data_IF_501277555167
#
_entry.id   IF_501277555167
#
_cell.length_a   1.000
_cell.length_b   1.000
_cell.length_c   1.000
_cell.angle_alpha   90.00
_cell.angle_beta   90.00
_cell.angle_gamma   90.00
#
_symmetry.space_group_name_H-M   'P 1'
#
loop_
_entity.id
_entity.type
_entity.pdbx_description
1 polymer ?
#
# COMPACT_ATOMS: atom_id res chain seq x y z
N UNK A 1 14.70 -66.94 -32.40
CA UNK A 1 13.75 -66.88 -33.77
C UNK A 1 12.79 -68.05 -33.91
N UNK A 2 11.36 -66.73 -33.68
CA UNK A 2 10.60 -65.82 -33.63
C UNK A 2 9.34 -65.60 -33.50
N UNK A 3 8.84 -65.22 -32.48
CA UNK A 3 7.50 -64.36 -32.96
C UNK A 3 6.54 -64.63 -33.34
N UNK A 4 5.38 -64.33 -32.82
CA UNK A 4 4.88 -62.99 -32.40
C UNK A 4 3.47 -63.26 -32.64
N UNK A 5 2.22 -63.39 -31.52
CA UNK A 5 1.22 -63.48 -31.77
C UNK A 5 0.74 -63.38 -30.01
N UNK A 6 0.94 -62.60 -29.17
CA UNK A 6 0.06 -61.80 -28.28
C UNK A 6 -0.96 -60.97 -28.29
N UNK A 7 -2.09 -61.23 -27.82
CA UNK A 7 -3.43 -60.71 -28.31
C UNK A 7 -3.10 -59.12 -27.86
N UNK A 8 -3.52 -58.05 -28.47
CA UNK A 8 -3.25 -56.32 -28.26
C UNK A 8 -4.88 -56.59 -27.86
N UNK A 9 -5.03 -56.62 -26.16
CA UNK A 9 -6.46 -56.32 -25.90
C UNK A 9 -5.68 -54.47 -25.05
N UNK A 10 -6.13 -53.55 -25.79
CA UNK A 10 -5.14 -52.42 -25.37
C UNK A 10 -7.07 -51.69 -24.42
N UNK A 11 -6.55 -52.19 -22.67
CA UNK A 11 -7.32 -51.57 -21.94
C UNK A 11 -6.76 -49.89 -22.03
N UNK A 12 -8.43 -49.12 -22.56
CA UNK A 12 -7.82 -47.83 -22.57
C UNK A 12 -7.73 -47.41 -20.93
N UNK A 13 -6.51 -47.41 -20.17
CA UNK A 13 -6.66 -46.73 -18.93
C UNK A 13 -6.62 -45.29 -19.02
N UNK A 14 -7.47 -44.23 -19.39
CA UNK A 14 -8.09 -43.34 -19.01
C UNK A 14 -7.16 -42.77 -17.40
N UNK A 15 -5.81 -42.30 -17.56
CA UNK A 15 -5.39 -41.42 -16.34
C UNK A 15 -6.38 -40.25 -16.35
N UNK A 16 -7.44 -40.23 -15.91
CA UNK A 16 -7.79 -38.91 -15.58
C UNK A 16 -6.66 -38.41 -14.47
N UNK A 17 -5.72 -37.56 -14.99
CA UNK A 17 -5.01 -36.59 -13.50
C UNK A 17 -5.80 -35.59 -13.02
N UNK A 18 -6.32 -35.98 -11.93
CA UNK A 18 -6.70 -35.18 -11.00
C UNK A 18 -6.17 -34.07 -10.79
N UNK A 19 -6.94 -32.76 -11.77
CA UNK A 19 -6.20 -31.50 -11.97
C UNK A 19 -6.32 -30.79 -10.23
N UNK A 20 -5.27 -30.80 -9.67
CA UNK A 20 -5.98 -30.10 -8.37
C UNK A 20 -6.70 -29.14 -8.37
N UNK A 21 -7.72 -28.89 -7.06
CA UNK A 21 -8.39 -27.61 -7.43
C UNK A 21 -7.23 -26.33 -6.97
N UNK A 22 -8.05 -25.48 -7.87
CA UNK A 22 -7.16 -24.07 -7.55
C UNK A 22 -7.60 -23.70 -6.06
N UNK A 23 -5.96 -22.94 -5.59
CA UNK A 23 -5.85 -22.51 -4.41
C UNK A 23 -6.96 -21.30 -4.45
N UNK A 24 -7.76 -20.96 -3.49
CA UNK A 24 -8.34 -19.61 -3.28
C UNK A 24 -7.46 -18.06 -2.74
N UNK A 25 -6.73 -17.47 -2.82
CA UNK A 25 -5.99 -16.21 -2.73
C UNK A 25 -6.69 -15.63 -2.20
N UNK A 26 -7.82 -15.00 -2.75
CA UNK A 26 -8.85 -14.07 -2.26
C UNK A 26 -10.39 -14.18 -1.94
N UNK A 27 -11.28 -14.35 -1.38
CA UNK A 27 -12.68 -14.20 -1.68
C UNK A 27 -13.29 -13.37 -1.11
N UNK A 28 -13.81 -12.05 -2.01
CA UNK A 28 -14.58 -10.93 -1.44
C UNK A 28 -15.85 -10.97 -1.14
N UNK A 29 -16.33 -10.41 0.53
CA UNK A 29 -17.94 -10.73 0.06
C UNK A 29 -18.49 -9.27 0.39
N UNK A 30 -18.56 -8.36 -0.64
CA UNK A 30 -19.16 -7.14 -0.25
C UNK A 30 -19.79 -6.49 0.55
N UNK A 31 -20.82 -7.85 1.78
CA UNK A 31 -20.90 -7.08 2.52
C UNK A 31 -19.80 -6.66 3.73
N UNK A 32 -18.62 -6.87 3.72
CA UNK A 32 -17.65 -6.57 4.24
C UNK A 32 -17.24 -5.35 3.93
N UNK A 33 -16.54 -4.26 4.89
CA UNK A 33 -15.81 -3.11 4.80
C UNK A 33 -14.66 -3.43 3.86
N UNK A 34 -14.47 -3.00 2.69
CA UNK A 34 -13.66 -3.11 1.78
C UNK A 34 -11.98 -2.75 2.27
N UNK A 35 -12.06 -1.13 3.08
CA UNK A 35 -11.44 -0.92 3.57
C UNK A 35 -10.30 -2.10 5.14
N UNK A 36 -11.21 -3.11 5.36
CA UNK A 36 -10.80 -4.26 5.86
C UNK A 36 -9.85 -5.17 5.24
N UNK A 37 -10.10 -5.23 4.31
CA UNK A 37 -9.34 -6.27 3.29
C UNK A 37 -8.05 -5.86 2.37
N UNK A 38 -6.93 -6.21 2.82
CA UNK A 38 -5.56 -5.29 2.17
C UNK A 38 -5.41 -6.32 0.81
N UNK A 39 -4.58 -5.07 -0.43
CA UNK A 39 -4.85 -4.97 -1.32
C UNK A 39 -6.51 -4.78 -2.31
N UNK A 40 -7.83 -4.40 -1.29
CA UNK A 40 -8.68 -3.75 -2.34
C UNK A 40 -8.50 -2.15 -1.77
N UNK A 41 -9.40 -1.46 -2.62
CA UNK A 41 -9.12 0.21 -2.59
C UNK A 41 -10.67 0.02 -3.21
N UNK A 42 -11.72 1.23 -2.94
CA UNK A 42 -12.74 1.85 -3.26
C UNK A 42 -12.36 2.90 -4.43
N UNK A 43 -12.55 2.87 -5.26
CA UNK A 43 -12.09 4.10 -6.05
C UNK A 43 -13.28 5.28 -6.89
N UNK A 44 -12.64 6.36 -7.05
CA UNK A 44 -13.61 7.29 -7.38
C UNK A 44 -14.87 7.22 -6.05
N UNK A 45 -16.17 7.46 -6.63
CA UNK A 45 -17.56 7.12 -5.85
C UNK A 45 -18.27 6.04 -5.86
N UNK A 46 -17.35 4.87 -5.89
CA UNK A 46 -17.98 3.68 -5.73
C UNK A 46 -18.75 3.70 -4.11
N UNK A 47 -19.17 3.01 -4.03
CA UNK A 47 -20.06 2.35 -2.86
C UNK A 47 -20.51 1.29 -2.31
N UNK A 48 -20.11 0.31 -1.29
CA UNK A 48 -20.65 -1.10 -1.16
C UNK A 48 -22.23 -0.61 -0.44
N UNK A 49 -22.70 -1.00 -1.33
CA UNK A 49 -24.71 -1.00 -1.20
C UNK A 49 -25.40 -2.38 -0.76
N UNK A 50 -26.06 -2.76 0.16
CA UNK A 50 -26.96 -3.59 0.05
C UNK A 50 -26.39 -5.23 -0.41
N UNK A 51 -25.23 -5.17 0.00
CA UNK A 51 -24.29 -6.74 -0.27
C UNK A 51 -23.68 -6.52 -1.76
N UNK A 52 -23.44 -5.13 -2.35
CA UNK A 52 -23.17 -5.28 -3.59
C UNK A 52 -21.74 -3.81 -3.59
N UNK A 53 -21.00 -4.01 -4.33
CA UNK A 53 -20.60 -2.57 -4.86
C UNK A 53 -21.01 -1.82 -5.91
N UNK A 54 -21.64 -0.63 -5.96
CA UNK A 54 -21.96 -0.14 -6.89
C UNK A 54 -21.28 0.95 -7.28
N UNK A 55 -21.17 1.37 -8.67
CA UNK A 55 -20.34 2.22 -9.37
C UNK A 55 -21.16 2.97 -10.39
N UNK A 56 -20.40 4.22 -10.43
CA UNK A 56 -21.08 4.92 -11.98
C UNK A 56 -19.84 5.89 -12.45
N UNK A 57 -19.43 6.21 -13.69
CA UNK A 57 -18.97 6.87 -14.32
C UNK A 57 -19.18 8.46 -13.96
N UNK A 58 -17.73 9.14 -13.81
CA UNK A 58 -18.18 10.36 -13.24
C UNK A 58 -17.37 11.71 -13.87
N UNK A 59 -17.78 11.14 -15.73
CA UNK A 59 -17.19 11.80 -16.44
C UNK A 59 -15.74 12.08 -16.58
N UNK A 60 -15.46 12.82 -18.04
CA UNK A 60 -14.13 12.83 -18.21
C UNK A 60 -12.96 11.60 -17.92
N UNK A 61 -13.54 10.65 -18.22
CA UNK A 61 -12.54 9.03 -18.20
C UNK A 61 -11.87 8.94 -16.90
N UNK A 62 -12.90 9.78 -15.44
CA UNK A 62 -12.68 9.12 -14.28
C UNK A 62 -13.34 7.64 -13.84
N UNK A 63 -12.60 7.08 -13.38
CA UNK A 63 -13.02 5.82 -12.48
C UNK A 63 -13.52 6.12 -11.01
N UNK A 64 -14.81 4.90 -11.17
CA UNK A 64 -15.46 4.56 -10.16
C UNK A 64 -15.45 2.69 -10.41
N UNK A 65 -14.83 2.32 -9.02
CA UNK A 65 -14.99 0.78 -8.88
C UNK A 65 -13.64 0.59 -7.43
N UNK A 66 -13.73 -1.12 -7.81
CA UNK A 66 -12.94 -1.04 -6.85
C UNK A 66 -11.47 -1.84 -7.84
N UNK A 67 -10.14 -0.96 -6.43
CA UNK A 67 -8.95 -1.58 -7.38
C UNK A 67 -8.50 -3.02 -6.17
N UNK A 68 -7.95 -3.61 -7.19
CA UNK A 68 -7.19 -5.16 -7.07
C UNK A 68 -5.86 -5.11 -6.68
N UNK A 69 -5.33 -4.96 -6.06
CA UNK A 69 -3.67 -5.55 -6.07
C UNK A 69 -2.86 -4.66 -5.37
N UNK A 70 -1.67 -4.64 -5.36
CA UNK A 70 -0.88 -5.41 -6.45
C UNK A 70 -1.19 -6.93 -5.91
N UNK A 71 -1.32 -7.87 -6.82
CA UNK A 71 -1.74 -9.15 -7.20
C UNK A 71 0.07 -9.93 -7.79
N UNK A 72 0.60 -11.23 -7.25
CA UNK A 72 1.70 -11.27 -8.08
C UNK A 72 1.43 -12.20 -9.01
N UNK A 73 1.71 -12.34 -10.45
CA UNK A 73 1.60 -13.37 -11.61
C UNK A 73 2.97 -13.73 -11.92
N UNK A 74 3.70 -13.86 -11.11
CA UNK A 74 4.98 -14.67 -11.51
C UNK A 74 4.56 -16.40 -11.67
N UNK A 75 5.42 -17.00 -12.67
CA UNK A 75 5.00 -18.59 -13.03
C UNK A 75 3.79 -19.09 -13.22
N UNK A 76 2.52 -18.61 -12.66
CA UNK A 76 1.49 -19.16 -12.96
C UNK A 76 0.39 -18.44 -13.25
N UNK A 77 -1.19 -18.64 -13.96
CA UNK A 77 -2.14 -17.95 -14.05
C UNK A 77 -2.79 -17.70 -12.55
N UNK A 78 -3.43 -16.24 -12.50
CA UNK A 78 -4.77 -16.12 -11.96
C UNK A 78 -5.48 -16.14 -12.28
N UNK A 79 -6.98 -17.15 -11.69
CA UNK A 79 -7.72 -17.24 -12.12
C UNK A 79 -8.71 -16.02 -11.28
N UNK A 80 -9.26 -14.83 -11.81
CA UNK A 80 -10.14 -13.66 -10.93
C UNK A 80 -12.06 -14.14 -11.69
N UNK A 81 -12.58 -14.53 -10.48
CA UNK A 81 -14.10 -14.58 -10.36
C UNK A 81 -14.94 -13.66 -9.94
N UNK A 82 -15.84 -13.34 -10.92
CA UNK A 82 -16.42 -11.93 -10.46
C UNK A 82 -17.98 -11.72 -10.91
N UNK A 83 -18.97 -11.49 -10.21
CA UNK A 83 -20.46 -10.78 -10.68
C UNK A 83 -20.49 -9.63 -11.25
N UNK A 84 -20.84 -9.31 -12.66
CA UNK A 84 -21.33 -7.42 -13.22
C UNK A 84 -23.10 -7.73 -12.79
N UNK A 85 -23.90 -6.58 -12.82
CA UNK A 85 -24.79 -6.84 -13.12
C UNK A 85 -24.87 -5.19 -13.60
N UNK A 86 -24.70 -4.82 -15.31
CA UNK A 86 -24.71 -4.11 -15.96
C UNK A 86 -26.10 -2.99 -15.48
N UNK A 87 -25.74 -1.82 -14.73
CA UNK A 87 -27.48 -1.26 -14.82
C UNK A 87 -27.64 -0.17 -15.89
N UNK A 88 -26.63 0.76 -16.35
CA UNK A 88 -26.80 1.24 -17.45
C UNK A 88 -25.10 0.80 -18.28
N UNK A 89 -25.68 0.88 -19.90
CA UNK A 89 -24.09 0.26 -20.56
C UNK A 89 -23.43 2.38 -21.10
N UNK A 90 -22.32 2.29 -20.57
CA UNK A 90 -21.52 3.84 -21.23
C UNK A 90 -20.24 3.62 -22.15
N UNK A 91 -19.99 4.25 -22.63
CA UNK A 91 -18.93 3.96 -23.82
C UNK A 91 -17.67 3.34 -23.13
N UNK A 92 -17.01 3.16 -22.04
CA UNK A 92 -16.35 2.39 -21.66
C UNK A 92 -16.64 1.89 -19.97
N UNK A 93 -17.78 0.79 -19.88
CA UNK A 93 -18.31 0.80 -18.77
C UNK A 93 -18.44 -1.48 -18.55
N UNK A 94 -18.81 -1.14 -16.74
CA UNK A 94 -18.46 -3.09 -17.13
C UNK A 94 -16.94 -3.25 -17.24
N UNK A 95 -16.11 -2.48 -16.82
CA UNK A 95 -14.98 -3.11 -17.02
C UNK A 95 -13.49 -3.26 -16.32
N UNK A 96 -13.13 -4.37 -16.53
CA UNK A 96 -11.95 -4.93 -16.20
C UNK A 96 -10.91 -5.18 -17.10
N UNK A 97 -9.88 -4.44 -16.04
CA UNK A 97 -8.57 -3.56 -16.80
C UNK A 97 -7.38 -3.53 -15.77
N UNK A 98 -6.55 -3.55 -16.35
CA UNK A 98 -4.92 -2.81 -15.43
C UNK A 98 -4.65 -1.62 -15.25
N UNK A 99 -4.16 -1.58 -14.10
CA UNK A 99 -3.57 0.36 -13.81
C UNK A 99 -2.28 0.83 -13.66
N UNK A 100 -1.40 -0.47 -13.10
CA UNK A 100 0.00 0.08 -12.81
C UNK A 100 1.42 -0.61 -13.81
N UNK A 101 1.88 -0.05 -14.46
CA UNK A 101 2.45 1.38 -14.13
C UNK A 101 2.29 2.35 -15.37
N UNK A 102 1.18 3.30 -15.26
CA UNK A 102 1.14 4.24 -16.58
C UNK A 102 0.18 4.03 -18.25
N UNK A 103 -0.03 2.33 -18.46
CA UNK A 103 -0.58 2.39 -19.50
C UNK A 103 -1.21 1.01 -18.79
N UNK A 104 -2.54 0.92 -19.43
CA UNK A 104 -3.13 -0.72 -19.57
C UNK A 104 -2.47 -1.38 -20.04
N UNK A 105 -2.19 -2.45 -19.82
CA UNK A 105 -1.54 -3.61 -20.66
C UNK A 105 -3.16 -4.68 -21.14
N UNK A 106 -4.37 -4.79 -20.78
CA UNK A 106 -5.24 -5.54 -21.39
C UNK A 106 -6.42 -4.30 -21.08
N UNK A 107 -7.68 -4.54 -21.23
CA UNK A 107 -9.01 -4.05 -21.07
C UNK A 107 -10.03 -4.39 -21.94
N UNK A 108 -11.09 -5.02 -21.12
CA UNK A 108 -12.51 -5.64 -21.52
C UNK A 108 -13.67 -4.76 -20.73
N UNK A 109 -14.50 -4.32 -22.01
CA UNK A 109 -15.64 -3.30 -21.07
C UNK A 109 -16.53 -3.74 -21.86
N UNK A 110 -18.27 -3.80 -21.57
CA UNK A 110 -19.09 -3.61 -22.37
C UNK A 110 -19.60 -2.29 -23.06
N UNK A 111 -19.42 -2.05 -24.44
CA UNK A 111 -19.60 -1.23 -25.40
C UNK A 111 -21.18 -0.93 -25.38
N UNK A 112 -21.61 0.54 -25.65
CA UNK A 112 -22.90 0.85 -25.56
C UNK A 112 -24.19 0.59 -25.95
N UNK A 113 -23.32 -0.87 -27.11
CA UNK A 113 -24.05 -1.49 -27.95
C UNK A 113 -24.83 -3.06 -27.18
N UNK A 114 -24.38 -3.26 -25.96
CA UNK A 114 -24.31 -4.46 -25.40
C UNK A 114 -22.64 -4.86 -25.60
N UNK A 115 -22.04 -4.97 -26.87
CA UNK A 115 -21.35 -5.81 -27.26
C UNK A 115 -19.49 -5.80 -25.77
N UNK A 116 -19.42 -6.79 -25.89
CA UNK A 116 -17.91 -6.86 -25.22
C UNK A 116 -16.85 -6.68 -25.99
N UNK A 117 -15.59 -5.44 -25.69
CA UNK A 117 -14.49 -5.88 -26.60
C UNK A 117 -13.39 -5.54 -25.75
N UNK A 118 -12.47 -6.42 -26.36
CA UNK A 118 -11.21 -6.76 -25.94
C UNK A 118 -10.30 -6.36 -26.66
N UNK A 119 -9.09 -5.73 -25.29
CA UNK A 119 -8.22 -5.19 -26.39
C UNK A 119 -6.73 -5.22 -25.37
N UNK A 120 -5.77 -5.41 -26.01
CA UNK A 120 -4.55 -5.53 -25.26
C UNK A 120 -2.96 -4.76 -26.00
N UNK A 121 -2.46 -4.50 -24.96
CA UNK A 121 -0.79 -4.09 -25.64
C UNK A 121 -0.47 -4.98 -26.26
N UNK A 122 0.89 -5.09 -26.83
CA UNK A 122 1.75 -6.11 -27.76
C UNK A 122 2.49 -5.09 -28.53
N UNK A 123 3.90 -5.48 -28.34
CA UNK A 123 5.19 -4.64 -28.61
C UNK A 123 4.93 -3.39 -28.34
N UNK A 124 4.54 -3.02 -27.59
CA UNK A 124 4.10 -1.53 -26.80
C UNK A 124 3.09 -1.22 -27.58
N UNK A 125 2.06 -1.58 -28.33
CA UNK A 125 1.31 -0.95 -29.06
C UNK A 125 0.01 -1.54 -28.79
N UNK A 126 -1.03 -0.87 -28.67
CA UNK A 126 -2.28 -0.75 -27.96
C UNK A 126 -3.19 -1.54 -29.09
N UNK A 127 -3.71 -2.47 -29.51
CA UNK A 127 -4.57 -3.16 -30.38
C UNK A 127 -6.39 -3.75 -29.90
N UNK A 128 -6.97 -3.59 -30.69
CA UNK A 128 -8.42 -4.56 -30.61
C UNK A 128 -7.78 -5.38 -30.89
N UNK A 129 -8.34 -6.85 -29.84
CA UNK A 129 -8.40 -8.38 -29.77
C UNK A 129 -9.54 -9.08 -30.74
N UNK A 130 -10.44 -8.63 -30.42
CA UNK A 130 -11.90 -9.65 -30.13
C UNK A 130 -13.06 -8.47 -29.87
N UNK A 131 -14.39 -8.89 -30.12
CA UNK A 131 -15.73 -8.12 -29.49
C UNK A 131 -16.41 -9.61 -29.63
N UNK A 132 -17.75 -9.27 -28.89
CA UNK A 132 -18.53 -10.68 -29.28
C UNK A 132 -19.63 -10.27 -29.99
N UNK A 133 -20.18 -11.65 -30.44
CA UNK A 133 -21.08 -11.60 -31.13
C UNK A 133 -22.54 -11.06 -30.41
N UNK A 134 -22.76 -12.25 -29.35
CA UNK A 134 -23.82 -11.91 -27.98
C UNK A 134 -23.73 -10.85 -27.34
N UNK A 135 -24.84 -9.86 -27.37
CA UNK A 135 -24.78 -8.68 -26.20
C UNK A 135 -25.10 -9.23 -24.97
N UNK A 136 -23.98 -8.72 -23.63
CA UNK A 136 -24.82 -8.15 -22.67
C UNK A 136 -25.88 -6.96 -22.11
N UNK A 137 -26.33 -7.76 -21.90
CA UNK A 137 -27.87 -6.83 -21.97
C UNK A 137 -27.78 -6.49 -20.03
N UNK A 138 -28.13 -4.89 -19.91
CA UNK A 138 -28.71 -4.56 -18.62
C UNK A 138 -29.72 -4.76 -18.42
N UNK A 139 -29.65 -4.97 -16.61
CA UNK A 139 -30.78 -5.45 -15.76
C UNK A 139 -30.76 -7.27 -15.59
N UNK A 140 -29.36 -7.39 -15.78
CA UNK A 140 -29.00 -9.18 -15.68
C UNK A 140 -27.82 -9.33 -14.98
N UNK A 141 -27.38 -10.52 -14.23
CA UNK A 141 -26.26 -11.04 -13.68
C UNK A 141 -25.05 -11.20 -14.59
N UNK A 142 -24.11 -11.72 -15.10
CA UNK A 142 -23.08 -11.86 -15.43
C UNK A 142 -21.78 -12.64 -14.56
N UNK A 143 -21.99 -14.05 -14.62
CA UNK A 143 -20.23 -14.37 -13.88
C UNK A 143 -19.47 -14.52 -15.24
N UNK A 144 -18.39 -13.56 -14.69
CA UNK A 144 -17.09 -13.39 -15.28
C UNK A 144 -15.88 -14.52 -14.92
N UNK A 145 -15.63 -15.16 -15.48
CA UNK A 145 -14.05 -15.74 -15.21
C UNK A 145 -13.04 -14.83 -16.00
N UNK A 146 -11.83 -14.63 -15.25
CA UNK A 146 -11.11 -14.33 -15.95
C UNK A 146 -9.38 -15.16 -15.91
N UNK A 147 -8.46 -15.43 -16.83
CA UNK A 147 -7.03 -16.41 -16.64
C UNK A 147 -5.93 -15.34 -17.10
N UNK A 148 -5.44 -14.51 -16.16
CA UNK A 148 -4.11 -13.82 -16.03
C UNK A 148 -2.79 -14.61 -15.75
N UNK A 149 -2.57 -14.65 -16.98
CA UNK A 149 -0.98 -14.82 -16.99
C UNK A 149 0.16 -13.52 -17.33
N UNK A 150 1.81 -13.59 -17.14
CA UNK A 150 2.05 -12.76 -16.94
C UNK A 150 2.37 -11.71 -18.67
N UNK A 151 2.03 -12.69 -19.76
CA UNK A 151 2.12 -12.62 -20.80
C UNK A 151 0.75 -13.00 -21.94
N UNK A 152 -0.44 -13.45 -20.94
CA UNK A 152 -1.51 -14.24 -22.13
C UNK A 152 -2.44 -13.46 -21.00
N UNK A 153 -4.00 -13.67 -21.34
CA UNK A 153 -5.16 -13.05 -20.93
C UNK A 153 -6.22 -14.05 -21.95
N UNK A 154 -7.04 -14.63 -20.73
CA UNK A 154 -8.39 -15.31 -21.43
C UNK A 154 -9.97 -14.82 -20.61
N UNK A 155 -11.15 -14.14 -20.99
CA UNK A 155 -11.52 -13.99 -20.57
C UNK A 155 -13.31 -14.59 -21.14
N UNK A 156 -13.85 -14.79 -20.04
CA UNK A 156 -15.04 -15.81 -19.99
C UNK A 156 -16.47 -15.17 -19.61
N UNK A 157 -17.24 -15.05 -20.12
CA UNK A 157 -18.80 -14.06 -19.67
C UNK A 157 -19.80 -15.11 -19.73
N UNK A 158 -20.95 -15.57 -18.78
CA UNK A 158 -22.03 -16.35 -18.62
C UNK A 158 -22.93 -15.31 -17.92
N UNK A 159 -24.09 -15.79 -18.47
CA UNK A 159 -25.14 -14.98 -17.67
C UNK A 159 -25.67 -16.16 -16.33
N UNK A 160 -25.21 -15.51 -14.95
CA UNK A 160 -25.10 -15.92 -14.10
C UNK A 160 -25.96 -17.24 -13.69
N UNK A 161 -27.63 -16.92 -13.61
CA UNK A 161 -28.37 -17.83 -13.23
C UNK A 161 -28.83 -18.91 -14.22
N UNK A 162 -28.43 -18.81 -15.47
CA UNK A 162 -28.93 -19.72 -16.44
C UNK A 162 -27.30 -20.67 -16.57
N UNK A 163 -26.11 -20.12 -16.52
CA UNK A 163 -24.92 -20.48 -16.98
C UNK A 163 -24.85 -20.16 -18.84
N UNK A 164 -25.62 -19.92 -19.52
CA UNK A 164 -25.72 -19.49 -20.71
C UNK A 164 -24.67 -18.78 -20.68
N UNK A 165 -23.54 -19.20 -21.88
CA UNK A 165 -22.50 -18.48 -22.49
C UNK A 165 -22.87 -17.81 -23.51
N UNK A 166 -22.42 -16.63 -23.40
CA UNK A 166 -22.02 -15.08 -23.63
C UNK A 166 -21.35 -14.79 -24.63
N UNK A 167 -20.24 -15.03 -23.77
CA UNK A 167 -19.25 -14.76 -24.86
C UNK A 167 -17.22 -15.44 -24.39
N UNK A 168 -16.76 -16.11 -24.62
CA UNK A 168 -15.03 -16.27 -24.25
C UNK A 168 -14.45 -16.00 -25.44
N UNK A 169 -13.21 -15.52 -25.18
CA UNK A 169 -12.22 -15.11 -25.59
C UNK A 169 -10.90 -16.07 -25.11
N UNK A 170 -9.32 -15.78 -26.02
CA UNK A 170 -7.91 -16.39 -25.42
C UNK A 170 -8.06 -17.60 -25.42
N UNK A 171 -6.83 -17.94 -25.05
CA UNK A 171 -6.06 -16.59 -24.22
C UNK A 171 -5.00 -16.15 -25.89
N UNK A 172 -5.22 -14.26 -25.07
CA UNK A 172 -4.67 -13.71 -26.33
C UNK A 172 -3.45 -13.34 -25.63
N UNK A 173 -2.10 -12.64 -26.15
CA UNK A 173 -1.01 -12.46 -26.32
C UNK A 173 -0.87 -11.09 -25.80
N UNK A 174 -0.11 -10.53 -25.03
CA UNK A 174 -0.03 -8.95 -24.34
C UNK A 174 1.56 -9.12 -24.05
N UNK A 175 2.15 -7.70 -24.02
CA UNK A 175 3.20 -7.66 -23.28
C UNK A 175 3.32 -8.18 -21.91
N UNK A 176 4.14 -7.92 -21.43
CA UNK A 176 4.85 -8.55 -20.29
C UNK A 176 4.37 -7.69 -18.80
N UNK A 177 3.26 -8.20 -18.36
CA UNK A 177 2.81 -7.22 -17.11
C UNK A 177 4.09 -7.18 -15.69
N UNK A 178 5.55 -7.79 -15.88
CA UNK A 178 6.24 -7.77 -14.58
C UNK A 178 6.04 -8.95 -13.81
N UNK A 179 6.36 -8.60 -12.64
CA UNK A 179 5.89 -9.51 -11.53
C UNK A 179 4.66 -9.69 -10.51
N UNK A 180 3.89 -8.26 -10.44
CA UNK A 180 2.70 -7.86 -9.93
C UNK A 180 1.98 -7.52 -10.96
N UNK A 181 0.86 -6.99 -10.70
CA UNK A 181 -0.31 -5.92 -11.53
C UNK A 181 -1.50 -5.40 -10.53
N UNK A 182 -1.80 -4.95 -11.15
CA UNK A 182 -3.20 -3.89 -10.14
C UNK A 182 -4.13 -3.86 -10.90
N UNK A 183 -5.46 -4.85 -11.00
CA UNK A 183 -6.73 -4.89 -12.16
C UNK A 183 -7.79 -3.79 -11.23
N UNK A 184 -8.51 -3.25 -11.83
CA UNK A 184 -9.80 -2.47 -11.52
C UNK A 184 -10.87 -2.95 -12.10
N UNK A 185 -12.10 -3.30 -11.44
CA UNK A 185 -13.20 -3.55 -11.74
C UNK A 185 -14.21 -2.44 -11.81
N UNK A 186 -14.22 -1.51 -12.77
CA UNK A 186 -15.14 -0.12 -12.69
C UNK A 186 -15.91 0.25 -14.21
N UNK A 187 -16.73 1.54 -13.80
CA UNK A 187 -17.66 2.37 -14.73
C UNK A 187 -16.23 3.07 -15.04
N UNK A 188 -16.01 3.60 -16.40
CA UNK A 188 -15.44 5.20 -16.92
C UNK A 188 -16.12 5.45 -18.22
N UNK A 189 -16.36 6.73 -18.07
CA UNK A 189 -17.22 6.99 -19.63
C UNK A 189 -16.75 8.65 -19.68
N UNK A 190 -17.29 9.36 -20.52
CA UNK A 190 -16.93 11.00 -20.52
C UNK A 190 -18.12 11.94 -20.38
N UNK A 191 -18.83 10.85 -19.78
CA UNK A 191 -20.57 11.67 -19.03
C UNK A 191 -20.60 11.17 -17.62
N UNK A 192 -20.50 11.62 -17.10
CA UNK A 192 -21.54 11.19 -15.80
C UNK A 192 -22.80 10.58 -15.40
N UNK A 193 -22.91 9.63 -14.98
CA UNK A 193 -23.96 8.46 -15.11
C UNK A 193 -23.94 7.87 -15.99
N UNK A 194 -23.12 7.91 -17.11
CA UNK A 194 -23.68 7.54 -18.26
C UNK A 194 -23.48 5.83 -18.32
N UNK A 195 -22.33 4.76 -17.85
CA UNK A 195 -22.91 3.76 -17.16
C UNK A 195 -22.80 3.99 -15.88
N UNK A 196 -23.18 2.44 -15.20
CA UNK A 196 -23.23 2.10 -13.89
C UNK A 196 -23.48 0.50 -13.86
N UNK A 197 -23.03 -0.14 -12.80
CA UNK A 197 -22.96 -1.21 -12.13
C UNK A 197 -22.70 -1.78 -11.07
N UNK A 198 -23.48 -2.81 -10.53
CA UNK A 198 -23.55 -3.48 -9.32
C UNK A 198 -22.69 -4.56 -9.62
N UNK A 199 -21.66 -5.04 -8.87
CA UNK A 199 -20.46 -6.17 -8.52
C UNK A 199 -20.47 -6.43 -7.45
N UNK A 200 -20.28 -8.08 -7.62
CA UNK A 200 -20.58 -9.04 -6.83
C UNK A 200 -19.56 -10.27 -6.85
N UNK A 201 -19.41 -10.99 -5.64
CA UNK A 201 -18.33 -12.58 -5.44
C UNK A 201 -17.24 -12.59 -6.28
N UNK A 202 -16.72 -10.93 -5.78
CA UNK A 202 -14.76 -11.37 -6.38
C UNK A 202 -14.16 -12.73 -6.03
N UNK A 203 -13.63 -13.62 -6.25
CA UNK A 203 -12.54 -14.44 -6.17
C UNK A 203 -11.35 -14.63 -6.63
N UNK A 204 -10.26 -14.02 -6.44
CA UNK A 204 -8.99 -14.68 -6.85
C UNK A 204 -8.09 -16.03 -6.37
N UNK A 205 -7.97 -17.08 -7.65
CA UNK A 205 -7.83 -18.17 -7.04
C UNK A 205 -6.44 -18.51 -8.26
N UNK A 206 -5.42 -19.47 -7.89
CA UNK A 206 -4.66 -19.91 -8.73
C UNK A 206 -4.32 -21.58 -8.76
N UNK A 207 -3.37 -22.18 -9.43
CA UNK A 207 -3.32 -23.59 -9.64
C UNK A 207 -1.64 -23.49 -9.36
N UNK A 208 -1.14 -22.50 -9.37
CA UNK A 208 0.39 -22.43 -9.10
C UNK A 208 1.13 -22.33 -7.63
N UNK A 209 0.80 -22.87 -6.76
CA UNK A 209 1.38 -23.13 -5.51
C UNK A 209 2.34 -22.16 -5.35
N UNK A 210 3.33 -21.75 -6.20
CA UNK A 210 4.50 -20.77 -6.15
C UNK A 210 3.85 -19.40 -5.78
N UNK A 211 2.76 -19.12 -6.63
CA UNK A 211 2.10 -18.05 -6.55
C UNK A 211 1.30 -17.66 -5.55
N UNK A 212 0.56 -18.72 -4.84
CA UNK A 212 -0.21 -19.05 -3.46
C UNK A 212 0.84 -18.16 -2.28
N UNK A 213 2.33 -19.12 -2.50
CA UNK A 213 3.09 -18.42 -1.30
C UNK A 213 3.49 -17.00 -1.46
N UNK A 214 3.55 -16.71 -2.75
CA UNK A 214 4.13 -15.35 -3.04
C UNK A 214 2.80 -14.44 -2.60
N UNK A 215 1.23 -14.62 -2.77
CA UNK A 215 -0.08 -13.84 -2.44
C UNK A 215 0.06 -14.12 -1.00
N UNK A 216 0.63 -15.02 0.02
CA UNK A 216 0.15 -15.18 1.30
C UNK A 216 1.52 -14.16 2.32
N UNK A 217 2.59 -14.09 1.31
CA UNK A 217 3.55 -12.97 1.84
C UNK A 217 3.33 -11.62 1.92
N UNK A 218 2.55 -11.55 0.25
CA UNK A 218 2.18 -9.93 0.04
C UNK A 218 0.90 -9.33 0.79
N UNK A 219 -0.18 -10.25 1.31
CA UNK A 219 -0.70 -10.09 2.16
C UNK A 219 -0.28 -9.42 3.45
N UNK A 220 0.61 -9.95 4.20
CA UNK A 220 1.33 -9.53 5.29
C UNK A 220 2.22 -8.88 5.32
N UNK A 221 2.60 -8.76 4.09
CA UNK A 221 3.26 -6.86 3.68
C UNK A 221 2.56 -5.90 3.78
N UNK A 222 1.48 -5.77 2.86
CA UNK A 222 0.19 -5.01 2.89
C UNK A 222 -0.27 -4.76 4.33
N UNK A 223 -0.52 -5.57 4.97
CA UNK A 223 -0.88 -5.49 6.37
C UNK A 223 -0.05 -4.89 7.45
N UNK A 224 1.26 -5.20 7.29
CA UNK A 224 2.14 -4.59 7.58
C UNK A 224 2.19 -3.23 7.93
N UNK A 225 2.14 -2.62 6.38
CA UNK A 225 2.14 -1.00 5.82
C UNK A 225 0.71 -0.33 6.49
N UNK A 226 -0.14 -0.86 6.13
CA UNK A 226 -1.52 -0.32 6.96
C UNK A 226 -0.96 -0.11 8.28
N UNK A 227 -0.90 -1.05 9.52
CA UNK A 227 -0.66 -0.52 10.30
C UNK A 227 0.43 0.34 10.61
N UNK A 228 1.61 0.60 9.86
CA UNK A 228 2.60 0.88 10.32
C UNK A 228 1.73 3.15 9.58
N UNK A 229 1.30 3.15 8.39
CA UNK A 229 0.84 3.99 7.80
C UNK A 229 -0.36 4.55 9.16
N UNK A 230 -1.59 3.87 9.47
CA UNK A 230 -2.36 3.89 10.73
C UNK A 230 -1.62 4.44 11.96
N UNK A 231 -0.76 3.89 12.13
CA UNK A 231 0.24 4.56 13.87
C UNK A 231 0.63 5.98 13.75
N UNK A 232 1.34 6.11 12.21
CA UNK A 232 1.65 7.39 11.91
C UNK A 232 0.62 8.40 11.87
N UNK A 233 -0.95 8.13 11.37
CA UNK A 233 -1.73 8.88 11.16
C UNK A 233 -2.02 9.25 12.47
N UNK A 234 -2.26 8.37 13.06
CA UNK A 234 -2.41 8.67 14.87
C UNK A 234 -1.60 9.55 15.60
N UNK A 235 0.45 9.11 15.34
CA UNK A 235 0.72 9.93 15.89
C UNK A 235 1.08 11.27 15.58
N UNK A 236 0.50 11.48 13.65
CA UNK A 236 0.27 13.35 13.05
C UNK A 236 -0.98 13.94 13.97
N UNK A 237 -2.21 12.64 14.25
CA UNK A 237 -2.97 13.54 14.55
C UNK A 237 -2.66 14.35 16.05
N UNK A 238 -2.07 13.29 16.47
CA UNK A 238 -1.53 13.46 18.66
C UNK A 238 -0.89 14.45 18.51
N UNK A 239 0.03 14.74 17.12
CA UNK A 239 1.08 15.93 17.63
C UNK A 239 0.69 17.09 17.16
N UNK A 240 -0.73 17.02 16.43
CA UNK A 240 -1.48 18.43 15.99
C UNK A 240 -2.00 18.77 16.95
N UNK A 241 -3.07 18.01 17.59
CA UNK A 241 -4.02 18.12 19.22
C UNK A 241 -2.87 19.11 20.16
N UNK A 242 -1.22 18.19 20.29
CA UNK A 242 -0.49 18.83 21.00
C UNK A 242 -0.37 20.02 20.70
N UNK A 243 -0.46 20.79 19.21
CA UNK A 243 0.67 21.96 18.57
C UNK A 243 2.06 21.34 18.53
N UNK A 244 2.54 20.39 18.38
CA UNK A 244 3.22 20.11 17.75
C UNK A 244 3.82 19.87 16.47
N UNK A 245 4.76 20.12 15.80
CA UNK A 245 5.30 19.71 14.35
C UNK A 245 6.79 19.59 14.12
N UNK A 246 7.39 18.70 13.79
CA UNK A 246 8.52 18.21 13.97
C UNK A 246 8.43 17.79 12.58
N UNK A 247 9.92 18.31 11.70
CA UNK A 247 10.24 18.00 10.30
C UNK A 247 11.43 16.73 10.42
N UNK A 248 11.74 16.01 10.05
CA UNK A 248 11.36 14.88 9.89
C UNK A 248 10.10 14.59 10.75
N UNK A 249 8.87 13.85 10.57
CA UNK A 249 8.08 12.97 11.29
C UNK A 249 9.09 11.90 11.95
N UNK A 250 9.21 12.03 13.37
CA UNK A 250 9.82 11.19 14.57
C UNK A 250 9.37 9.74 14.17
N UNK A 251 9.90 8.32 14.21
CA UNK A 251 9.47 7.52 14.79
C UNK A 251 8.16 6.84 15.43
N UNK A 252 8.57 7.06 16.76
CA UNK A 252 7.80 7.46 17.69
C UNK A 252 7.77 8.51 18.77
N UNK A 253 6.60 9.13 18.74
CA UNK A 253 6.33 10.28 19.68
C UNK A 253 5.24 10.19 20.35
N UNK A 254 5.35 10.47 21.89
CA UNK A 254 4.03 10.79 22.96
C UNK A 254 4.04 12.18 23.96
N UNK A 255 3.11 12.76 23.12
CA UNK A 255 2.81 13.83 23.43
C UNK A 255 2.60 13.76 25.28
N UNK A 256 2.65 14.86 25.99
CA UNK A 256 2.35 15.22 27.24
C UNK A 256 1.91 16.25 27.95
N UNK A 257 1.55 16.51 28.79
CA UNK A 257 0.74 17.28 29.42
C UNK A 257 1.89 18.64 30.45
N UNK A 258 1.75 19.94 29.73
CA UNK A 258 2.62 20.81 30.51
C UNK A 258 4.12 21.11 29.71
N UNK A 259 4.43 22.14 29.75
CA UNK A 259 5.80 22.23 29.17
C UNK A 259 6.63 22.19 30.26
N UNK A 260 8.27 22.39 29.32
CA UNK A 260 9.66 22.35 29.75
C UNK A 260 9.94 24.38 29.80
N UNK A 261 10.53 24.84 30.90
CA UNK A 261 10.91 25.97 30.89
C UNK A 261 12.35 26.19 30.56
N UNK A 262 12.75 26.02 28.75
CA UNK A 262 14.35 26.09 28.44
C UNK A 262 14.91 27.00 28.77
N UNK A 263 14.36 28.42 28.81
CA UNK A 263 15.01 29.75 29.29
C UNK A 263 14.20 30.05 30.70
N UNK A 264 14.72 31.03 31.90
CA UNK A 264 14.07 32.05 32.18
C UNK A 264 14.44 33.27 32.29
N UNK A 265 14.06 34.07 32.51
CA UNK A 265 14.06 35.66 32.75
C UNK A 265 15.49 36.25 33.01
N UNK A 266 16.32 35.37 33.84
CA UNK A 266 17.39 35.89 34.59
C UNK A 266 18.88 35.11 34.51
N UNK A 267 18.61 33.98 34.22
CA UNK A 267 19.95 32.98 33.98
C UNK A 267 19.86 31.76 32.71
N UNK A 268 20.96 31.94 32.19
CA UNK A 268 20.83 30.82 30.89
C UNK A 268 20.58 29.61 31.26
N UNK A 269 20.34 28.90 30.22
CA UNK A 269 19.58 27.52 30.44
C UNK A 269 21.12 26.53 30.66
N UNK A 270 20.76 25.29 31.60
CA UNK A 270 22.07 24.72 31.85
C UNK A 270 21.79 23.40 31.18
N UNK A 271 23.47 22.95 31.06
CA UNK A 271 23.40 21.81 30.18
C UNK A 271 24.18 20.73 31.27
N UNK A 272 23.90 19.73 31.28
CA UNK A 272 24.95 18.55 32.08
C UNK A 272 25.29 17.20 31.13
N UNK A 273 26.26 16.71 31.24
CA UNK A 273 26.52 15.58 30.88
C UNK A 273 26.79 14.29 31.83
N UNK A 274 26.10 12.98 31.73
CA UNK A 274 26.44 11.95 32.96
C UNK A 274 27.41 11.19 32.62
N UNK A 275 28.52 10.59 33.16
CA UNK A 275 29.58 9.67 33.08
C UNK A 275 30.49 9.05 32.13
N UNK A 276 28.84 8.16 31.51
CA UNK A 276 29.08 7.36 30.55
C UNK A 276 28.15 8.31 29.09
N UNK A 277 28.23 9.69 28.64
CA UNK A 277 27.95 10.35 27.58
C UNK A 277 28.88 10.39 26.67
N UNK A 278 28.57 10.64 25.57
CA UNK A 278 30.15 10.57 24.54
C UNK A 278 30.92 11.94 25.01
N UNK A 279 32.18 12.26 24.57
CA UNK A 279 32.75 13.60 24.94
C UNK A 279 32.59 14.21 24.13
N UNK A 280 32.08 14.51 23.22
CA UNK A 280 31.45 15.48 22.42
C UNK A 280 30.64 16.18 22.14
N UNK A 281 29.19 15.44 22.80
CA UNK A 281 27.95 15.64 23.13
C UNK A 281 28.01 16.64 23.29
N UNK A 282 28.38 17.62 24.59
CA UNK A 282 28.06 19.01 25.13
C UNK A 282 28.39 19.77 24.43
N UNK A 283 29.44 19.34 23.11
CA UNK A 283 29.34 20.62 22.29
C UNK A 283 28.83 20.23 21.29
N UNK A 284 28.06 19.41 21.44
CA UNK A 284 27.11 19.53 19.92
C UNK A 284 25.82 19.94 20.15
N UNK A 285 25.42 19.18 21.28
CA UNK A 285 24.43 19.89 21.66
C UNK A 285 24.09 21.55 22.00
N UNK A 286 25.61 22.18 22.37
CA UNK A 286 25.34 23.33 22.44
C UNK A 286 25.23 23.94 21.29
N UNK A 287 26.28 23.44 20.31
CA UNK A 287 26.74 24.27 18.82
C UNK A 287 24.97 24.44 17.92
N UNK A 288 24.15 23.64 17.97
CA UNK A 288 22.97 23.26 17.32
C UNK A 288 21.93 24.16 18.26
N UNK A 289 22.02 24.39 19.66
CA UNK A 289 20.83 24.74 20.26
C UNK A 289 21.33 26.44 20.50
N UNK A 290 22.69 26.78 20.11
CA UNK A 290 23.06 27.70 19.91
C UNK A 290 22.61 28.64 18.33
N UNK A 291 23.22 27.55 17.13
CA UNK A 291 22.66 27.75 15.48
C UNK A 291 21.49 27.95 15.32
N UNK A 292 20.35 27.05 16.20
CA UNK A 292 19.07 27.17 16.09
C UNK A 292 18.24 28.00 17.01
N UNK A 293 18.31 28.24 18.06
CA UNK A 293 17.61 29.41 19.27
C UNK A 293 18.41 29.96 19.30
N UNK A 294 19.61 30.71 19.34
CA UNK A 294 20.40 31.79 19.84
C UNK A 294 20.85 31.82 20.92
N UNK A 295 20.82 30.59 21.65
CA UNK A 295 20.71 30.31 23.11
C UNK A 295 22.29 29.87 23.51
N UNK A 296 23.16 30.31 24.50
CA UNK A 296 24.12 29.88 24.63
C UNK A 296 23.82 28.92 26.10
N UNK A 297 23.98 27.30 26.05
CA UNK A 297 24.28 26.85 27.00
C UNK A 297 25.30 26.71 27.85
N UNK A 298 24.97 26.73 29.46
CA UNK A 298 26.15 26.77 30.18
C UNK A 298 26.33 25.83 31.17
N UNK A 299 27.68 24.92 31.05
CA UNK A 299 27.70 23.45 31.65
C UNK A 299 27.02 23.81 33.44
N UNK A 300 26.23 22.66 33.66
CA UNK A 300 25.92 22.85 34.87
C UNK A 300 24.98 21.75 35.46
N UNK A 301 24.39 21.67 36.30
CA UNK A 301 23.17 20.82 36.71
C UNK A 301 21.79 21.38 36.33
N UNK A 302 21.28 20.06 35.94
CA UNK A 302 19.66 21.04 35.57
C UNK A 302 19.59 21.41 33.72
N UNK A 303 18.34 21.87 33.60
CA UNK A 303 18.01 22.22 32.14
C UNK A 303 18.27 20.90 31.45
N UNK A 304 18.96 20.86 30.75
CA UNK A 304 19.00 19.61 29.53
C UNK A 304 19.86 18.22 30.17
N UNK A 305 19.96 17.45 29.85
CA UNK A 305 20.30 16.17 30.96
C UNK A 305 20.70 15.01 29.56
N UNK A 306 21.88 14.91 28.78
CA UNK A 306 22.67 14.28 28.48
C UNK A 306 23.28 13.16 28.71
N UNK A 307 22.87 11.76 28.50
CA UNK A 307 23.20 10.31 28.77
C UNK A 307 23.71 9.40 27.80
N UNK A 308 24.53 8.16 27.91
CA UNK A 308 24.46 7.24 27.33
C UNK A 308 22.64 6.71 27.35
N UNK A 309 22.64 5.02 26.88
CA UNK A 309 21.05 4.64 27.23
C UNK A 309 20.72 4.29 28.61
N UNK A 310 19.99 4.34 29.17
CA UNK A 310 19.51 3.85 30.47
C UNK A 310 19.12 2.46 30.39
N UNK A 311 18.56 2.07 29.29
CA UNK A 311 18.63 1.09 29.09
C UNK A 311 19.22 -0.04 27.44
N UNK A 312 20.29 -0.63 27.37
CA UNK A 312 21.27 -0.51 27.15
C UNK A 312 20.48 -1.85 25.94
N UNK A 313 19.91 -2.59 26.51
CA UNK A 313 19.51 -3.77 25.46
C UNK A 313 18.03 -3.07 24.91
N UNK A 314 17.40 -2.09 24.87
CA UNK A 314 16.90 -1.63 23.64
C UNK A 314 16.91 -1.80 21.97
N UNK A 315 16.32 -2.25 21.20
CA UNK A 315 17.04 -2.21 20.28
C UNK A 315 16.86 -0.89 19.11
N UNK A 316 16.41 -0.06 20.21
CA UNK A 316 16.74 1.83 19.49
C UNK A 316 18.22 1.53 19.11
N UNK A 317 18.85 1.05 20.11
CA UNK A 317 20.62 1.68 20.16
C UNK A 317 21.20 0.53 19.46
N UNK A 318 20.48 -0.38 18.25
CA UNK A 318 21.13 -1.05 17.39
C UNK A 318 21.42 0.01 16.12
N UNK A 319 20.65 1.29 16.32
CA UNK A 319 20.72 2.29 14.97
C UNK A 319 21.71 3.29 15.71
N UNK A 320 22.75 3.34 14.58
CA UNK A 320 23.23 4.51 14.57
C UNK A 320 23.64 6.08 15.02
N UNK A 321 22.32 5.93 14.22
CA UNK A 321 21.42 7.72 14.48
C UNK A 321 20.72 7.95 15.19
N UNK A 322 20.10 6.85 15.91
CA UNK A 322 19.49 6.87 16.68
C UNK A 322 19.03 7.72 18.19
N UNK A 323 18.03 7.85 18.59
CA UNK A 323 18.29 9.31 19.39
C UNK A 323 16.73 8.87 21.12
N UNK A 324 17.13 9.23 22.10
CA UNK A 324 15.72 9.06 22.18
C UNK A 324 15.59 10.75 23.46
N UNK A 325 14.47 11.11 23.71
CA UNK A 325 14.43 12.93 23.76
C UNK A 325 13.50 12.09 24.98
N UNK A 326 13.59 12.65 26.14
CA UNK A 326 12.41 13.21 26.98
C UNK A 326 11.96 14.24 27.78
N UNK A 327 11.03 15.01 27.61
CA UNK A 327 10.75 16.43 27.76
C UNK A 327 10.13 16.24 28.77
N UNK A 328 9.98 16.55 30.11
CA UNK A 328 9.82 16.55 31.58
C UNK A 328 8.67 18.26 31.82
N UNK A 329 8.47 18.10 32.56
CA UNK A 329 8.16 19.52 33.00
C UNK A 329 9.79 20.34 33.95
N UNK A 330 10.20 19.33 34.49
CA UNK A 330 11.66 19.68 35.16
C UNK A 330 12.84 19.55 33.86
N UNK A 331 13.16 18.76 33.05
CA UNK A 331 14.00 18.46 32.42
C UNK A 331 13.73 18.18 30.62
N UNK A 332 14.78 18.61 30.01
CA UNK A 332 14.96 17.76 28.75
C UNK A 332 16.14 17.07 28.80
N UNK A 333 15.72 15.53 28.61
CA UNK A 333 16.78 14.89 28.84
C UNK A 333 17.11 14.27 27.22
N UNK A 334 18.24 13.80 26.71
CA UNK A 334 18.55 13.08 25.74
C UNK A 334 19.56 12.21 25.81
N UNK A 335 19.32 11.01 25.25
CA UNK A 335 20.01 9.49 25.16
C UNK A 335 20.25 9.18 24.20
N UNK A 336 21.68 8.66 23.75
CA UNK A 336 22.25 8.09 22.65
C UNK A 336 23.20 7.67 23.12
N UNK A 337 23.46 6.81 21.65
CA UNK A 337 25.22 6.10 21.51
C UNK A 337 25.90 6.13 20.94
N UNK A 338 25.88 7.93 20.11
CA UNK A 338 26.96 8.44 19.24
C UNK A 338 26.95 9.86 19.17
N UNK A 339 27.21 10.51 18.74
CA UNK A 339 27.47 11.55 18.21
C UNK A 339 26.50 12.49 17.51
N UNK A 340 26.05 11.68 16.54
CA UNK A 340 25.61 12.02 15.07
C UNK A 340 23.49 11.76 16.36
N UNK A 341 23.27 10.76 17.10
CA UNK A 341 22.71 11.02 17.38
C UNK A 341 22.08 11.94 18.54
N UNK A 342 22.92 12.49 19.38
CA UNK A 342 23.00 13.74 20.54
C UNK A 342 22.58 14.82 19.05
N UNK A 343 23.12 15.13 18.16
CA UNK A 343 22.86 16.05 17.33
C UNK A 343 21.61 15.90 16.57
N UNK A 344 21.31 14.81 16.02
CA UNK A 344 19.64 14.91 15.45
C UNK A 344 18.73 15.03 16.51
N UNK A 345 18.66 14.58 18.54
CA UNK A 345 17.73 15.10 19.65
C UNK A 345 17.85 16.44 19.50
N UNK A 346 19.27 17.11 19.32
CA UNK A 346 19.38 18.63 19.75
C UNK A 346 19.06 19.29 18.81
N UNK A 347 18.51 18.81 17.09
CA UNK A 347 18.04 19.57 16.25
C UNK A 347 16.28 19.09 16.15
N UNK A 348 15.71 18.16 17.16
CA UNK A 348 14.21 17.92 17.39
C UNK A 348 13.81 18.73 18.40
N UNK A 349 14.91 18.86 19.90
CA UNK A 349 14.73 19.81 20.97
C UNK A 349 14.50 21.05 20.52
N UNK A 350 15.36 21.57 19.93
CA UNK A 350 15.54 22.96 18.82
C UNK A 350 14.29 23.35 18.04
N UNK A 351 13.30 22.30 17.42
CA UNK A 351 11.85 22.43 16.74
C UNK A 351 11.07 22.72 17.70
N UNK A 352 10.96 21.53 18.88
CA UNK A 352 9.83 21.64 20.23
C UNK A 352 9.90 22.90 20.35
N UNK A 353 11.45 23.63 20.32
CA UNK A 353 11.03 24.97 21.53
C UNK A 353 10.88 26.55 20.96
N UNK A 354 9.44 25.98 20.22
CA UNK A 354 9.34 27.21 18.84
C UNK A 354 9.32 28.76 18.89
N UNK A 355 8.64 28.70 21.05
CA UNK A 355 8.67 30.14 21.16
C UNK A 355 10.40 30.74 21.67
N UNK A 356 11.31 30.23 21.43
CA UNK A 356 12.75 30.09 22.41
C UNK A 356 12.81 29.71 23.85
N UNK A 357 11.88 29.58 24.35
CA UNK A 357 11.83 29.77 25.93
C UNK A 357 11.22 28.42 26.32
N UNK A 358 10.24 27.64 26.08
CA UNK A 358 9.24 26.44 26.60
C UNK A 358 9.60 25.48 25.23
N UNK A 359 9.79 24.27 25.66
CA UNK A 359 9.68 22.93 25.06
C UNK A 359 8.10 22.42 25.84
N UNK A 360 7.29 21.75 24.76
CA UNK A 360 6.21 20.91 25.22
C UNK A 360 6.66 19.57 26.10
N UNK A 361 6.03 18.78 26.74
CA UNK A 361 6.08 17.57 27.55
C UNK A 361 6.29 16.56 26.43
N UNK A 362 6.79 16.19 26.02
CA UNK A 362 6.75 14.91 24.91
C UNK A 362 8.24 13.73 25.12
N UNK A 363 7.93 12.75 24.32
CA UNK A 363 8.75 11.34 24.60
C UNK A 363 8.80 11.23 23.16
N UNK A 364 10.12 11.37 22.82
CA UNK A 364 10.63 10.73 21.33
C UNK A 364 11.74 9.66 21.09
N UNK A 365 11.20 8.97 20.28
CA UNK A 365 12.42 7.30 20.06
C UNK A 365 12.48 7.54 18.65
N UNK A 366 13.62 7.87 18.04
CA UNK A 366 13.23 8.20 16.50
C UNK A 366 15.08 7.48 16.08
N UNK A 367 14.83 7.11 15.06
CA UNK A 367 15.74 7.05 13.67
C UNK A 367 15.60 6.88 12.51
N UNK A 368 16.34 6.68 11.48
CA UNK A 368 15.86 6.67 10.35
C UNK A 368 15.44 5.24 9.34
N UNK A 369 14.64 5.69 9.15
CA UNK A 369 14.12 4.39 7.35
C UNK A 369 15.45 3.88 7.13
N UNK A 370 16.02 5.18 6.55
CA UNK A 370 17.47 5.07 5.40
C UNK A 370 18.40 5.50 5.97
N UNK A 371 19.66 4.58 6.59
CA UNK A 371 20.61 4.71 6.15
C UNK A 371 21.21 6.59 5.87
N UNK A 372 21.50 6.47 4.20
CA UNK A 372 21.68 7.71 3.58
C UNK A 372 20.02 8.24 2.96
N UNK A 373 20.45 9.66 3.71
CA UNK A 373 19.36 10.68 3.07
C UNK A 373 19.98 11.93 2.30
N UNK A 374 20.35 11.76 1.15
CA UNK A 374 20.68 12.45 0.30
C UNK A 374 20.13 13.81 -0.50
N UNK A 375 20.66 14.86 -0.62
CA UNK A 375 20.39 15.85 -2.11
C UNK A 375 21.13 15.76 -2.46
N UNK A 376 20.93 15.95 -4.08
CA UNK A 376 21.43 15.97 -5.12
C UNK A 376 21.62 17.76 -5.43
N UNK A 377 22.59 18.25 -5.20
CA UNK A 377 23.14 19.56 -5.61
C UNK A 377 23.79 19.62 -6.78
N UNK A 378 23.00 20.15 -7.60
CA UNK A 378 23.94 20.61 -9.42
C UNK A 378 24.76 21.74 -9.03
N UNK A 379 25.95 22.28 -9.18
CA UNK A 379 26.67 23.31 -8.81
C UNK A 379 27.31 23.71 -10.30
N UNK A 380 26.78 24.51 -11.22
CA UNK A 380 27.01 24.64 -11.98
C UNK A 380 28.89 25.63 -12.56
#
# INVERSE_FOLDING_TARGET
MDKLLIVFTIVAGLVALAQAEPVELLRFDFAKDVKDTPGLEVVGDAAVEGGTLRSASQAKWQRSGLSVGPVPVSGGALIVEYDVYPVRRGAQCQEFTSQTPSTHWYMIFVGPDGRLRFHTRSKGEWKHRASSEAKCEAGKWYHVTVSLARQSISYRIAERDTGTLVWQAGPIEMDDLGEETVFILTDEAPTEGEGASEWDNLVIKTEDKALAAQWAAKQKELENERRERARREEQIVALRNAGISLIPMPQEVRPGKGKFALSGLLSSPKITAADDTDKDAVSIVQDVISERLGMRLEVGKGGIVLSGPRDRNDALWQKEQSYKLTVTPDEARIEATSPVGFFYAAQTLAQLARDGKTVPVVEVRDWPDIKNRLVMVAVS
#
